data_IF_626330723196
#
_entry.id   IF_626330723196
#
_cell.length_a   1.000
_cell.length_b   1.000
_cell.length_c   1.000
_cell.angle_alpha   90.00
_cell.angle_beta   90.00
_cell.angle_gamma   90.00
#
_symmetry.space_group_name_H-M   'P 1'
#
loop_
_entity.id
_entity.type
_entity.pdbx_description
1 polymer ?
#
# COMPACT_ATOMS: atom_id res chain seq x y z
N UNK A 1 -7.87 -3.49 -0.96
CA UNK A 1 -7.17 -4.46 -2.36
C UNK A 1 -7.08 -5.52 -2.94
N UNK A 2 -6.50 -4.74 -4.48
CA UNK A 2 -6.63 -5.81 -5.57
C UNK A 2 -6.81 -7.06 -4.88
N UNK A 3 -6.87 -8.41 -5.67
CA UNK A 3 -6.90 -9.47 -5.15
C UNK A 3 -5.70 -10.26 -6.15
N UNK A 4 -5.32 -11.61 -5.43
CA UNK A 4 -4.16 -11.76 -6.13
C UNK A 4 -4.58 -12.83 -7.31
N UNK A 5 -4.03 -12.43 -8.75
CA UNK A 5 -4.02 -13.77 -9.52
C UNK A 5 -4.48 -14.89 -8.97
N UNK A 6 -3.91 -15.41 -7.71
CA UNK A 6 -4.31 -16.79 -7.43
C UNK A 6 -5.88 -16.60 -6.78
N UNK A 7 -5.74 -15.96 -6.18
CA UNK A 7 -6.93 -15.82 -5.90
C UNK A 7 -8.44 -16.11 -7.06
N UNK A 8 -8.25 -15.33 -7.89
CA UNK A 8 -8.85 -15.09 -9.19
C UNK A 8 -8.94 -16.48 -10.08
N UNK A 9 -7.94 -16.92 -10.19
CA UNK A 9 -7.98 -18.03 -10.50
C UNK A 9 -8.86 -19.40 -9.68
N UNK A 10 -8.88 -19.52 -8.36
CA UNK A 10 -9.63 -20.11 -7.63
C UNK A 10 -10.98 -19.64 -7.95
N UNK A 11 -11.45 -18.79 -7.81
CA UNK A 11 -12.63 -17.77 -7.89
C UNK A 11 -13.25 -18.79 -9.66
N UNK A 12 -12.48 -18.45 -10.26
CA UNK A 12 -13.21 -19.29 -11.84
C UNK A 12 -12.75 -20.43 -12.01
N UNK A 13 -12.03 -21.48 -10.99
CA UNK A 13 -12.23 -23.12 -10.69
C UNK A 13 -13.36 -22.78 -10.48
N UNK A 14 -13.43 -22.31 -8.98
CA UNK A 14 -15.29 -22.12 -7.96
C UNK A 14 -16.51 -22.23 -9.24
N UNK A 15 -16.65 -21.16 -9.99
CA UNK A 15 -17.63 -21.06 -10.87
C UNK A 15 -17.38 -22.34 -11.67
N UNK A 16 -16.54 -22.06 -12.38
CA UNK A 16 -16.45 -23.82 -13.41
C UNK A 16 -16.86 -24.49 -12.93
N UNK A 17 -16.68 -25.32 -11.61
CA UNK A 17 -17.28 -26.67 -11.23
C UNK A 17 -18.78 -26.45 -10.98
N UNK A 18 -19.17 -25.00 -10.10
CA UNK A 18 -20.72 -25.00 -9.88
C UNK A 18 -21.82 -24.81 -11.01
N UNK A 19 -21.56 -24.14 -12.36
CA UNK A 19 -21.83 -23.96 -13.72
C UNK A 19 -21.68 -25.06 -14.50
N UNK A 20 -20.56 -25.87 -14.24
CA UNK A 20 -20.47 -26.98 -15.49
C UNK A 20 -20.00 -26.77 -16.66
N UNK A 21 -19.07 -25.12 -16.35
CA UNK A 21 -18.86 -24.57 -17.80
C UNK A 21 -17.41 -24.88 -18.35
N UNK A 22 -17.00 -25.04 -19.26
CA UNK A 22 -15.38 -24.50 -20.00
C UNK A 22 -14.70 -23.43 -18.90
N UNK A 23 -13.49 -23.90 -18.38
CA UNK A 23 -12.69 -22.94 -17.85
C UNK A 23 -12.48 -21.32 -18.50
N UNK A 24 -11.87 -20.95 -19.86
CA UNK A 24 -12.28 -19.97 -20.54
C UNK A 24 -13.59 -18.94 -20.53
N UNK A 25 -14.61 -20.09 -20.36
CA UNK A 25 -16.14 -19.03 -20.14
C UNK A 25 -16.08 -18.72 -18.45
N UNK A 26 -15.87 -19.56 -17.56
CA UNK A 26 -15.64 -19.34 -16.01
C UNK A 26 -14.59 -17.79 -15.96
N UNK A 27 -13.60 -18.02 -16.33
CA UNK A 27 -12.88 -16.49 -16.50
C UNK A 27 -13.18 -15.88 -17.52
N UNK A 28 -13.53 -15.73 -18.04
CA UNK A 28 -14.23 -14.27 -19.46
C UNK A 28 -15.74 -13.90 -18.15
N UNK A 29 -16.52 -14.87 -17.28
CA UNK A 29 -17.03 -14.10 -16.81
C UNK A 29 -16.73 -13.58 -14.98
N UNK A 30 -15.58 -13.92 -14.62
CA UNK A 30 -14.92 -13.56 -13.51
C UNK A 30 -13.77 -11.98 -14.10
N UNK A 31 -13.47 -12.12 -15.40
CA UNK A 31 -12.92 -10.87 -16.11
C UNK A 31 -14.41 -9.75 -16.54
N UNK A 32 -15.71 -10.49 -16.68
CA UNK A 32 -16.62 -9.14 -16.94
C UNK A 32 -17.51 -8.71 -15.26
N UNK A 33 -17.05 -9.35 -14.35
CA UNK A 33 -17.64 -8.82 -13.09
C UNK A 33 -16.50 -7.97 -12.47
N UNK A 34 -15.48 -7.65 -13.00
CA UNK A 34 -14.09 -6.93 -12.27
C UNK A 34 -13.94 -5.95 -13.99
N UNK A 35 -15.03 -5.46 -14.41
CA UNK A 35 -14.86 -4.69 -15.68
C UNK A 35 -14.20 -4.81 -16.78
N UNK A 36 -13.13 -6.04 -17.17
CA UNK A 36 -12.23 -6.09 -17.95
C UNK A 36 -12.82 -7.13 -19.55
N UNK A 37 -12.36 -6.96 -20.59
CA UNK A 37 -12.98 -7.43 -21.65
C UNK A 37 -12.59 -8.76 -21.96
N UNK A 38 -11.15 -9.11 -21.16
CA UNK A 38 -11.06 -10.79 -21.37
C UNK A 38 -10.06 -11.05 -20.10
N UNK A 39 -10.05 -12.11 -20.32
CA UNK A 39 -8.94 -12.38 -18.87
C UNK A 39 -7.56 -12.25 -18.73
N UNK A 40 -7.06 -11.88 -20.38
CA UNK A 40 -5.82 -11.48 -20.43
C UNK A 40 -5.21 -10.26 -20.09
N UNK A 41 -6.31 -9.38 -20.01
CA UNK A 41 -6.69 -8.13 -19.49
C UNK A 41 -6.54 -7.93 -18.15
N UNK A 42 -7.60 -8.55 -17.75
CA UNK A 42 -7.59 -8.52 -16.25
C UNK A 42 -5.83 -8.73 -15.46
N UNK A 43 -5.45 -9.94 -16.13
CA UNK A 43 -4.36 -10.71 -15.62
C UNK A 43 -3.31 -9.80 -15.80
N UNK A 44 -2.99 -9.27 -16.98
CA UNK A 44 -2.03 -7.70 -17.22
C UNK A 44 -2.15 -6.69 -16.56
N UNK A 45 -3.37 -6.03 -15.84
CA UNK A 45 -3.46 -4.86 -15.03
C UNK A 45 -3.42 -5.64 -13.78
N UNK A 46 -3.67 -6.78 -13.41
CA UNK A 46 -3.15 -7.30 -12.14
C UNK A 46 -2.06 -7.59 -11.63
N UNK A 47 -0.94 -7.31 -12.68
CA UNK A 47 0.76 -7.66 -12.88
C UNK A 47 1.27 -6.45 -12.69
N UNK A 48 0.63 -5.20 -14.11
CA UNK A 48 1.30 -4.00 -13.88
C UNK A 48 0.97 -3.05 -12.75
N UNK A 49 -0.18 -3.69 -12.12
CA UNK A 49 -0.84 -2.85 -10.70
C UNK A 49 0.25 -3.81 -9.78
N UNK A 50 0.38 -4.82 -9.50
CA UNK A 50 1.80 -5.36 -8.99
C UNK A 50 2.97 -4.87 -8.62
N UNK A 51 3.53 -4.51 -10.08
CA UNK A 51 4.55 -3.55 -9.85
C UNK A 51 4.70 -2.62 -9.10
N UNK A 52 3.26 -1.49 -9.28
CA UNK A 52 3.16 -0.26 -8.79
C UNK A 52 2.74 -0.55 -7.38
N UNK A 53 2.58 -1.55 -6.89
CA UNK A 53 1.18 -1.88 -5.59
C UNK A 53 2.38 -1.85 -4.50
N UNK A 54 2.59 -1.17 -3.21
CA UNK A 54 2.57 -1.38 -2.32
C UNK A 54 1.78 -2.06 -1.22
N UNK A 55 2.16 -2.89 -0.19
CA UNK A 55 0.88 -3.72 0.99
C UNK A 55 2.18 -3.47 1.80
N UNK A 56 1.42 -2.24 2.65
CA UNK A 56 1.94 -1.51 4.34
C UNK A 56 1.49 -2.28 5.16
N UNK A 57 0.65 -2.95 5.21
CA UNK A 57 0.18 -4.66 5.85
C UNK A 57 1.07 -5.73 6.01
N UNK A 58 1.88 -5.43 5.32
CA UNK A 58 3.28 -6.83 5.11
C UNK A 58 4.49 -6.60 5.74
N UNK A 59 4.35 -4.90 5.85
CA UNK A 59 5.76 -4.14 6.83
C UNK A 59 5.54 -4.79 8.26
N UNK A 60 6.74 -5.13 8.66
CA UNK A 60 7.49 -5.73 11.00
C UNK A 60 7.38 -4.40 11.02
N UNK A 61 7.03 -3.60 11.76
CA UNK A 61 6.95 -2.25 12.66
C UNK A 61 7.68 -2.32 13.72
N UNK A 62 8.29 -3.55 14.38
CA UNK A 62 9.12 -3.41 15.27
C UNK A 62 10.29 -3.91 14.66
N UNK A 63 10.67 -4.06 13.10
CA UNK A 63 12.26 -4.07 13.14
C UNK A 63 12.10 -2.77 12.37
N UNK A 64 11.56 -1.60 12.35
CA UNK A 64 11.69 -0.35 12.12
C UNK A 64 12.33 0.77 13.10
N UNK A 65 13.39 1.46 12.45
CA UNK A 65 13.85 2.58 13.48
C UNK A 65 12.76 3.86 13.58
N UNK A 66 13.14 4.58 14.71
CA UNK A 66 12.04 5.31 14.92
C UNK A 66 11.61 6.24 14.10
N UNK A 67 11.78 6.76 13.10
CA UNK A 67 11.12 7.51 11.77
C UNK A 67 10.68 6.58 10.85
N UNK A 68 11.08 5.97 10.01
CA UNK A 68 10.41 5.15 9.71
C UNK A 68 9.08 4.40 10.25
N UNK A 69 9.40 4.02 11.84
CA UNK A 69 8.05 3.73 12.45
C UNK A 69 6.80 4.89 12.71
N UNK A 70 7.15 5.94 12.84
CA UNK A 70 6.73 7.23 13.23
C UNK A 70 5.82 7.13 11.75
N UNK A 71 6.46 6.89 10.49
CA UNK A 71 5.96 7.22 9.16
C UNK A 71 4.90 6.26 8.68
N UNK A 72 4.87 4.88 9.45
CA UNK A 72 3.94 3.86 9.41
C UNK A 72 3.04 4.73 10.46
N UNK A 73 2.95 4.65 11.84
CA UNK A 73 2.20 4.98 12.51
C UNK A 73 1.33 5.92 12.54
N UNK A 74 1.78 7.33 11.97
CA UNK A 74 1.07 8.55 11.10
C UNK A 74 0.56 7.92 10.13
N UNK A 75 0.57 7.43 9.27
CA UNK A 75 0.18 7.27 7.87
C UNK A 75 -1.06 6.24 7.60
N UNK A 76 -2.45 6.51 7.36
CA UNK A 76 -3.10 5.81 7.12
C UNK A 76 -3.07 3.99 5.94
N UNK A 77 -3.75 2.74 6.80
CA UNK A 77 -3.28 1.54 6.31
C UNK A 77 -4.73 0.86 5.56
N UNK A 78 -5.27 1.80 5.38
CA UNK A 78 -6.75 1.08 4.37
C UNK A 78 -6.82 -0.50 4.92
N UNK A 79 -6.29 -0.82 6.21
CA UNK A 79 -6.61 -2.25 6.11
C UNK A 79 -7.19 -2.88 7.67
N UNK A 80 -7.19 -4.20 8.49
CA UNK A 80 -7.52 -4.03 9.54
C UNK A 80 -6.79 -3.98 10.37
N UNK A 81 -5.74 -3.02 10.17
CA UNK A 81 -4.16 -2.92 10.85
C UNK A 81 -4.63 -1.75 11.27
N UNK A 82 -5.17 -0.98 10.26
CA UNK A 82 -5.13 0.93 10.42
C UNK A 82 -6.45 0.69 12.10
N UNK A 83 -5.90 1.08 12.99
CA UNK A 83 -6.95 0.93 14.22
C UNK A 83 -6.26 2.28 14.89
N UNK A 84 -7.61 2.98 16.30
CA UNK A 84 -6.68 3.54 17.10
C UNK A 84 -5.54 3.45 17.63
N UNK A 85 -5.09 2.79 18.47
CA UNK A 85 -3.97 2.45 19.44
C UNK A 85 -2.56 2.49 18.36
N UNK A 86 -2.82 2.28 16.86
CA UNK A 86 -1.22 2.74 16.22
C UNK A 86 -1.18 4.41 16.29
N UNK A 87 -2.12 5.24 15.87
CA UNK A 87 -1.71 6.76 15.61
C UNK A 87 -2.29 7.34 16.91
N UNK A 88 -2.32 6.87 18.26
CA UNK A 88 -2.44 7.42 19.53
C UNK A 88 -0.28 6.92 19.82
N UNK A 89 -0.06 6.01 19.33
CA UNK A 89 1.21 6.05 19.46
C UNK A 89 2.11 6.49 19.11
N UNK A 90 1.58 7.16 17.83
CA UNK A 90 2.83 8.30 16.50
C UNK A 90 3.21 9.53 17.52
N UNK A 91 1.74 10.19 18.09
CA UNK A 91 1.85 11.37 18.55
C UNK A 91 3.46 11.48 20.02
N UNK A 92 3.06 10.48 21.14
CA UNK A 92 4.38 9.97 22.14
C UNK A 92 5.58 10.45 21.19
N UNK A 93 5.82 9.22 20.36
CA UNK A 93 6.47 9.16 19.53
C UNK A 93 7.66 10.35 18.96
N UNK A 94 6.87 10.89 18.25
CA UNK A 94 7.18 12.84 18.18
C UNK A 94 7.55 13.63 19.01
N UNK A 95 6.75 13.65 19.99
CA UNK A 95 6.91 14.49 21.34
C UNK A 95 8.37 13.99 21.57
N UNK A 96 8.80 12.44 21.95
CA UNK A 96 10.28 11.93 22.24
C UNK A 96 11.29 12.69 21.49
N UNK A 97 11.11 12.77 20.11
CA UNK A 97 12.06 12.74 19.34
C UNK A 97 11.61 13.94 17.99
N UNK A 98 11.64 15.05 18.33
CA UNK A 98 10.82 16.05 18.09
C UNK A 98 11.99 16.29 16.56
N UNK A 99 13.09 16.36 16.36
CA UNK A 99 14.17 16.25 15.38
C UNK A 99 14.16 14.92 14.00
N UNK A 100 12.87 14.45 14.69
CA UNK A 100 12.67 13.32 13.86
C UNK A 100 12.52 14.00 12.29
N UNK A 101 11.60 15.13 11.95
CA UNK A 101 11.15 15.80 11.27
C UNK A 101 12.09 16.64 10.43
N UNK A 102 13.26 17.09 11.08
CA UNK A 102 14.49 17.75 10.57
C UNK A 102 15.59 16.83 9.70
N UNK A 103 15.53 15.17 10.62
CA UNK A 103 16.27 14.43 9.79
C UNK A 103 15.70 13.07 8.78
N UNK A 104 14.54 13.13 8.54
CA UNK A 104 13.92 12.49 7.79
C UNK A 104 12.76 13.11 6.86
N UNK A 105 12.45 13.37 5.69
CA UNK A 105 11.84 13.72 4.64
C UNK A 105 10.33 13.15 5.23
N UNK A 106 9.56 11.59 4.42
CA UNK A 106 9.08 10.91 5.13
C UNK A 106 8.08 11.03 6.46
N UNK A 107 9.42 11.78 7.65
CA UNK A 107 8.47 11.77 8.58
C UNK A 107 8.09 12.90 8.73
N UNK A 108 8.60 13.88 7.99
CA UNK A 108 8.15 15.33 7.82
C UNK A 108 6.64 15.46 7.29
N UNK A 109 6.94 14.12 6.05
CA UNK A 109 5.50 14.65 5.37
C UNK A 109 4.35 13.64 6.36
N UNK A 110 4.65 12.78 6.92
CA UNK A 110 3.74 12.35 7.97
C UNK A 110 3.08 12.92 8.80
N UNK A 111 4.12 14.03 9.99
CA UNK A 111 3.77 14.83 10.55
C UNK A 111 2.84 16.44 9.57
N UNK A 112 2.84 16.14 8.84
CA UNK A 112 2.26 17.56 7.82
C UNK A 112 3.47 18.57 8.19
N UNK A 113 4.33 18.55 8.32
CA UNK A 113 4.75 20.02 8.41
C UNK A 113 5.77 20.03 7.14
N UNK A 114 5.12 21.83 6.78
CA UNK A 114 5.24 21.67 5.64
C UNK A 114 7.05 22.74 5.58
N UNK A 115 7.24 23.26 6.30
CA UNK A 115 8.85 23.85 6.78
C UNK A 115 9.67 22.69 6.60
N UNK A 116 9.57 21.82 7.08
CA UNK A 116 10.63 20.97 7.26
C UNK A 116 11.00 20.07 5.78
N UNK A 117 9.88 20.14 5.05
CA UNK A 117 9.72 19.55 3.73
C UNK A 117 10.48 20.55 2.43
N UNK A 118 9.80 21.80 3.04
CA UNK A 118 10.82 22.86 1.95
C UNK A 118 12.43 22.54 2.15
N UNK A 119 12.57 22.64 3.57
CA UNK A 119 13.88 22.44 4.40
C UNK A 119 15.12 21.32 3.32
N UNK A 120 14.00 19.99 3.34
CA UNK A 120 14.76 19.03 2.53
C UNK A 120 14.63 19.08 1.46
N UNK A 121 13.93 19.45 1.09
CA UNK A 121 13.72 19.74 -0.83
C UNK A 121 13.99 20.92 -1.45
N UNK A 122 14.82 22.02 -0.70
CA UNK A 122 15.74 23.30 -1.02
C UNK A 122 17.22 22.31 -0.78
N UNK A 123 17.40 21.21 -0.06
CA UNK A 123 18.88 20.70 -0.21
C UNK A 123 19.11 19.48 -1.08
N UNK A 124 17.50 18.55 -1.29
CA UNK A 124 17.91 17.46 -1.62
C UNK A 124 16.95 17.53 -2.52
N UNK A 125 16.25 18.12 -3.78
CA UNK A 125 15.32 18.15 -4.48
C UNK A 125 14.88 17.01 -4.98
N UNK A 126 15.77 15.97 -5.45
CA UNK A 126 15.43 14.30 -5.77
C UNK A 126 14.37 13.90 -5.07
N UNK A 127 14.41 13.76 -3.87
CA UNK A 127 13.56 13.14 -2.73
C UNK A 127 12.08 13.44 -3.10
N UNK A 128 11.80 14.73 -3.99
CA UNK A 128 10.38 14.91 -4.07
C UNK A 128 9.95 13.36 -4.51
N UNK A 129 10.42 12.81 -5.71
CA UNK A 129 10.18 11.74 -6.36
C UNK A 129 11.21 10.50 -6.37
N UNK A 130 11.21 10.21 -4.99
CA UNK A 130 11.70 9.13 -4.19
C UNK A 130 11.03 8.48 -3.18
N UNK A 131 11.01 7.06 -3.59
CA UNK A 131 9.75 6.60 -2.49
C UNK A 131 10.41 6.14 -1.34
N UNK A 132 10.08 6.37 0.08
CA UNK A 132 10.41 6.12 1.54
C UNK A 132 9.19 5.70 2.70
N UNK A 133 9.67 6.22 3.56
CA UNK A 133 8.89 6.05 4.59
C UNK A 133 8.53 4.73 5.12
#
# INVERSE_FOLDING_TARGET
TNPSIDHLRAEARKLQRADRTPLHQAQFAVARDYGFSSWPRLVHYLRDAAELSVDPGALDEDALDAADRFCSWASLRYNETDAPPRWDAAAPLLTAEPDVVDRHIWAAASAADPAALARHLTSRPALANTGGG
#
